data_IF_879007139839
#
_entry.id   IF_879007139839
#
_cell.length_a   1.000
_cell.length_b   1.000
_cell.length_c   1.000
_cell.angle_alpha   90.00
_cell.angle_beta   90.00
_cell.angle_gamma   90.00
#
_symmetry.space_group_name_H-M   'P 1'
#
loop_
_entity.id
_entity.type
_entity.pdbx_description
1 polymer ?
#
# COMPACT_ATOMS: atom_id res chain seq x y z
N UNK A 1 30.38 40.05 -10.03
CA UNK A 1 29.27 39.33 -10.50
C UNK A 1 29.95 37.28 -10.44
N UNK A 2 31.32 36.75 -9.93
CA UNK A 2 31.40 35.40 -10.02
C UNK A 2 30.68 34.73 -8.66
N UNK A 3 30.27 35.36 -7.88
CA UNK A 3 29.41 34.77 -6.56
C UNK A 3 28.15 34.71 -6.75
N UNK A 4 27.55 35.55 -7.51
CA UNK A 4 26.35 35.48 -7.72
C UNK A 4 25.48 34.25 -9.09
N UNK A 5 26.86 34.08 -9.66
CA UNK A 5 26.22 32.80 -10.49
C UNK A 5 26.32 31.45 -9.72
N UNK A 6 27.62 31.74 -8.79
CA UNK A 6 27.95 30.47 -8.16
C UNK A 6 26.70 29.95 -7.00
N UNK A 7 25.99 31.06 -6.36
CA UNK A 7 25.16 31.13 -5.48
C UNK A 7 24.08 30.32 -6.71
N UNK A 8 23.77 30.66 -7.62
CA UNK A 8 22.21 30.14 -8.18
C UNK A 8 22.35 29.11 -8.46
N UNK A 9 23.79 28.47 -9.09
CA UNK A 9 24.21 26.56 -9.30
C UNK A 9 23.73 26.43 -8.12
N UNK A 10 24.22 26.74 -7.07
CA UNK A 10 23.99 25.76 -5.66
C UNK A 10 22.40 25.87 -5.65
N UNK A 11 21.49 26.96 -5.59
CA UNK A 11 20.52 26.57 -5.25
C UNK A 11 19.64 25.69 -6.52
N UNK A 12 19.93 25.86 -7.71
CA UNK A 12 19.41 25.07 -8.75
C UNK A 12 19.97 23.02 -8.31
N UNK A 13 21.05 23.22 -8.17
CA UNK A 13 21.64 21.80 -7.50
C UNK A 13 20.92 21.16 -6.92
N UNK A 14 20.63 22.24 -5.12
CA UNK A 14 19.53 21.62 -4.28
C UNK A 14 18.06 21.40 -4.83
N UNK A 15 17.90 22.49 -5.58
CA UNK A 15 16.84 21.99 -6.46
C UNK A 15 16.18 20.68 -6.67
N UNK A 16 17.28 19.96 -7.49
CA UNK A 16 17.14 19.25 -8.25
C UNK A 16 17.30 17.86 -7.49
N UNK A 17 18.20 17.90 -6.21
CA UNK A 17 18.10 16.96 -5.07
C UNK A 17 17.15 16.72 -4.58
N UNK A 18 16.46 17.85 -4.37
CA UNK A 18 14.95 17.33 -3.37
C UNK A 18 14.06 17.03 -4.27
N UNK A 19 13.69 17.14 -5.33
CA UNK A 19 12.90 16.53 -6.25
C UNK A 19 13.10 15.17 -6.65
N UNK A 20 14.38 14.77 -6.74
CA UNK A 20 14.59 13.38 -6.89
C UNK A 20 14.61 12.75 -5.65
N UNK A 21 14.69 13.36 -4.41
CA UNK A 21 14.48 12.10 -3.45
C UNK A 21 12.62 12.19 -3.14
N UNK A 22 12.11 12.81 -3.42
CA UNK A 22 10.96 12.48 -3.06
C UNK A 22 9.96 11.57 -4.10
N UNK A 23 11.00 11.74 -5.75
CA UNK A 23 10.19 10.61 -6.71
C UNK A 23 10.24 9.22 -6.28
N UNK A 24 11.98 8.76 -5.38
CA UNK A 24 12.21 7.79 -4.89
C UNK A 24 11.30 7.39 -3.50
N UNK A 25 10.08 8.48 -3.15
CA UNK A 25 9.70 7.94 -1.68
C UNK A 25 7.95 7.11 -2.82
N UNK A 26 8.03 7.16 -3.72
CA UNK A 26 6.62 6.48 -4.23
C UNK A 26 6.77 5.79 -4.96
N UNK A 27 8.06 4.79 -5.18
CA UNK A 27 8.31 3.82 -5.47
C UNK A 27 8.58 2.70 -4.62
N UNK A 28 7.09 2.32 -4.11
CA UNK A 28 6.85 0.96 -3.64
C UNK A 28 6.53 -0.06 -4.30
N UNK A 29 7.83 -0.76 -4.36
CA UNK A 29 7.49 -2.20 -5.07
C UNK A 29 6.63 -3.21 -4.64
N UNK A 30 5.37 -2.84 -5.88
CA UNK A 30 4.10 -3.95 -5.48
C UNK A 30 4.47 -5.22 -6.22
N UNK A 31 4.52 -6.25 -5.41
CA UNK A 31 5.74 -7.76 -5.53
C UNK A 31 3.79 -8.28 -5.99
N UNK A 32 3.93 -9.21 -7.04
CA UNK A 32 3.12 -10.01 -7.58
C UNK A 32 2.40 -10.73 -6.44
N UNK A 33 1.18 -11.40 -6.51
CA UNK A 33 0.83 -12.53 -6.01
C UNK A 33 0.83 -13.68 -5.95
N UNK A 34 1.43 -14.22 -4.84
CA UNK A 34 2.01 -15.82 -4.75
C UNK A 34 0.76 -16.84 -4.09
N UNK A 35 1.03 -17.74 -4.35
CA UNK A 35 0.02 -18.91 -4.05
C UNK A 35 -0.20 -18.73 -2.13
N UNK A 36 0.70 -18.97 -1.25
CA UNK A 36 0.80 -18.48 -0.13
C UNK A 36 0.05 -17.19 0.33
N UNK A 37 -0.08 -15.84 -0.30
CA UNK A 37 -1.52 -15.19 0.07
C UNK A 37 -2.80 -15.51 0.00
N UNK A 38 -3.14 -16.30 -0.81
CA UNK A 38 -4.36 -16.91 -0.29
C UNK A 38 -4.93 -17.59 0.85
N UNK A 39 -3.78 -17.81 1.55
CA UNK A 39 -3.98 -18.17 3.31
C UNK A 39 -4.06 -16.89 3.94
N UNK A 40 -4.23 -15.81 3.50
CA UNK A 40 -4.31 -14.86 4.14
C UNK A 40 -5.94 -14.23 3.78
N UNK A 41 -6.50 -14.85 3.01
CA UNK A 41 -7.84 -14.49 2.73
C UNK A 41 -8.51 -14.61 3.53
N UNK A 42 -9.79 -14.11 4.04
CA UNK A 42 -11.07 -14.03 4.70
C UNK A 42 -12.13 -14.17 3.41
N UNK A 43 -13.01 -15.32 3.77
CA UNK A 43 -13.77 -15.48 2.60
C UNK A 43 -14.96 -15.52 3.39
N UNK A 44 -15.71 -14.14 2.90
CA UNK A 44 -17.09 -13.60 3.64
C UNK A 44 -18.13 -14.26 2.98
N UNK A 45 -19.27 -15.07 3.27
CA UNK A 45 -20.20 -15.79 2.94
C UNK A 45 -21.45 -15.69 3.14
N UNK A 46 -22.54 -15.78 2.59
CA UNK A 46 -24.07 -16.13 3.26
C UNK A 46 -24.59 -14.93 4.33
N UNK A 47 -24.49 -13.69 3.61
CA UNK A 47 -24.72 -12.25 4.85
C UNK A 47 -26.03 -12.35 4.66
N UNK A 48 -26.45 -12.12 6.15
CA UNK A 48 -27.59 -11.46 6.50
C UNK A 48 -27.79 -10.41 7.42
N UNK A 49 -28.73 -9.47 6.82
CA UNK A 49 -29.09 -8.39 7.46
C UNK A 49 -29.75 -8.25 8.62
N UNK A 50 -30.10 -7.74 9.29
CA UNK A 50 -31.45 -7.77 10.61
C UNK A 50 -32.32 -7.11 10.35
N UNK A 51 -33.36 -7.16 10.35
CA UNK A 51 -34.51 -6.18 10.28
C UNK A 51 -34.90 -4.99 10.66
N UNK A 52 -34.05 -4.47 11.62
CA UNK A 52 -33.61 -3.20 11.95
C UNK A 52 -32.86 -2.47 11.02
N UNK A 53 -31.95 -3.13 10.66
CA UNK A 53 -30.77 -2.80 9.64
C UNK A 53 -29.61 -2.62 10.64
N UNK A 54 -29.04 -2.82 11.93
CA UNK A 54 -28.25 -2.42 12.74
C UNK A 54 -26.85 -3.53 12.85
N UNK A 55 -27.13 -4.70 12.51
CA UNK A 55 -26.55 -5.65 12.34
C UNK A 55 -26.40 -6.92 11.07
N UNK A 56 -25.06 -7.54 11.23
CA UNK A 56 -25.37 -8.39 9.90
C UNK A 56 -24.36 -9.75 10.55
N UNK A 57 -25.21 -10.66 10.26
CA UNK A 57 -24.59 -12.24 10.47
C UNK A 57 -23.83 -12.63 9.00
N UNK A 58 -22.71 -13.20 8.44
CA UNK A 58 -21.86 -13.86 7.63
C UNK A 58 -21.29 -15.06 8.59
N UNK A 59 -21.34 -15.86 7.72
CA UNK A 59 -20.11 -16.89 7.52
C UNK A 59 -18.83 -16.32 7.06
N UNK A 60 -17.81 -16.61 8.19
CA UNK A 60 -16.49 -16.87 7.85
C UNK A 60 -15.56 -18.02 7.34
N UNK A 61 -15.41 -18.48 6.38
CA UNK A 61 -14.28 -19.39 5.83
C UNK A 61 -12.63 -18.64 5.96
N UNK A 62 -11.65 -19.63 6.71
CA UNK A 62 -10.09 -18.77 6.41
C UNK A 62 -9.58 -20.27 6.47
N UNK A 63 -8.54 -20.57 5.34
CA UNK A 63 -7.68 -21.24 4.43
C UNK A 63 -6.72 -21.48 5.46
N UNK A 64 -5.73 -22.35 5.74
CA UNK A 64 -4.20 -22.06 6.48
C UNK A 64 -3.57 -23.19 5.80
N UNK A 65 -2.28 -23.17 5.90
CA UNK A 65 -1.62 -24.28 5.27
C UNK A 65 -1.48 -25.19 5.90
N UNK A 66 -2.07 -25.87 7.09
CA UNK A 66 -2.18 -27.41 7.83
C UNK A 66 -3.34 -27.69 7.25
N UNK A 67 -3.79 -27.44 6.39
CA UNK A 67 -5.46 -27.23 6.12
C UNK A 67 -6.48 -27.76 7.53
N UNK A 68 -5.79 -26.82 8.50
CA UNK A 68 -6.99 -27.23 9.74
C UNK A 68 -8.37 -25.92 9.69
N UNK A 69 -9.51 -26.43 9.91
CA UNK A 69 -10.94 -25.09 9.87
C UNK A 69 -11.79 -26.05 9.00
#
# INVERSE_FOLDING_TARGET
MKYRSLVVCIRFLWSIIATAAVASASAAEKRNITEKDLFNFIWIGDTQVSPDGTRVAFVRVTVNEKKEG
#
